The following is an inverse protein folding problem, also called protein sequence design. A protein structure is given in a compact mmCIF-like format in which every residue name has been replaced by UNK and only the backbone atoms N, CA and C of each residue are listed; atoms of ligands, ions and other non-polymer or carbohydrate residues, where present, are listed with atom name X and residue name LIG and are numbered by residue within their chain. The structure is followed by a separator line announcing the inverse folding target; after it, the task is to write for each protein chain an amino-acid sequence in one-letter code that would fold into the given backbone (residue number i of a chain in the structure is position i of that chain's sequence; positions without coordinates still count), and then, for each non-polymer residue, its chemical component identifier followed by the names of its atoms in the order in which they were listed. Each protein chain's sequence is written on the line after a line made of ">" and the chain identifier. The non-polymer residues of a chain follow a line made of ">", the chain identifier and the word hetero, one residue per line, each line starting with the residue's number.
data_IF_220943118846
#
_entry.id   IF_220943118846
#
_cell.length_a   1.000
_cell.length_b   1.000
_cell.length_c   1.000
_cell.angle_alpha   90.00
_cell.angle_beta   90.00
_cell.angle_gamma   90.00
#
_symmetry.space_group_name_H-M   'P 1'
#
loop_
_entity.id
_entity.type
_entity.pdbx_description
1 polymer ?
#
# COMPACT_ATOMS: atom_id res chain seq x y z
N UNK A 1 -3.39 8.07 6.53
CA UNK A 1 -2.98 8.30 7.78
C UNK A 1 -3.14 8.59 8.75
N UNK A 2 -2.95 8.41 9.98
CA UNK A 2 -3.50 8.65 11.20
C UNK A 2 -4.49 9.28 11.28
N UNK A 3 -5.62 8.88 12.12
CA UNK A 3 -6.71 9.85 12.44
C UNK A 3 -6.44 10.97 13.68
N UNK A 4 -7.00 11.80 13.55
CA UNK A 4 -7.20 13.37 14.44
C UNK A 4 -7.42 12.29 15.79
N UNK A 5 -8.90 11.48 16.02
CA UNK A 5 -9.09 11.10 16.74
C UNK A 5 -8.01 9.67 17.55
N UNK A 6 -7.15 8.78 16.85
CA UNK A 6 -6.30 8.19 17.31
C UNK A 6 -5.48 9.18 17.94
N UNK A 7 -4.75 10.54 17.33
CA UNK A 7 -3.85 10.97 18.14
C UNK A 7 -4.48 11.77 19.16
N UNK A 8 -5.34 12.62 19.19
CA UNK A 8 -5.97 13.00 20.55
C UNK A 8 -6.44 11.91 21.81
N UNK A 9 -6.60 10.91 21.45
CA UNK A 9 -6.97 9.62 22.43
C UNK A 9 -5.74 9.71 23.02
N UNK A 10 -4.77 8.99 22.40
CA UNK A 10 -3.64 8.65 22.93
C UNK A 10 -1.82 9.32 22.61
N UNK A 11 -1.83 10.75 22.34
CA UNK A 11 -1.01 11.07 21.92
C UNK A 11 0.34 10.20 21.99
N UNK A 12 0.81 10.19 23.54
CA UNK A 12 2.19 9.16 23.97
C UNK A 12 2.03 7.66 23.33
N UNK A 13 0.88 7.07 22.93
CA UNK A 13 1.23 5.92 22.52
C UNK A 13 1.15 6.12 21.02
N UNK A 14 0.69 7.01 20.54
CA UNK A 14 1.33 7.07 18.88
C UNK A 14 2.61 7.82 19.26
N UNK A 15 3.00 8.23 19.61
CA UNK A 15 4.39 8.89 19.80
C UNK A 15 5.34 7.39 19.95
N UNK A 16 5.37 6.85 20.83
CA UNK A 16 6.17 5.49 20.86
C UNK A 16 5.92 4.64 20.07
N UNK A 17 4.79 4.44 19.43
CA UNK A 17 4.69 3.27 17.98
C UNK A 17 5.69 4.65 16.82
N UNK A 18 5.27 5.53 16.43
CA UNK A 18 6.49 6.62 15.45
C UNK A 18 7.73 6.25 16.01
N UNK A 19 8.83 6.31 17.05
CA UNK A 19 9.29 6.15 17.43
C UNK A 19 9.92 4.45 17.02
N UNK A 20 9.09 3.80 17.24
CA UNK A 20 9.33 1.86 17.37
C UNK A 20 9.74 2.04 15.48
N UNK A 21 8.84 2.92 14.75
CA UNK A 21 9.31 2.58 13.27
C UNK A 21 10.52 4.03 12.67
N UNK A 22 11.57 4.29 13.45
CA UNK A 22 12.53 5.02 13.60
C UNK A 22 11.76 6.57 13.04
N UNK A 23 10.67 6.30 13.07
CA UNK A 23 10.30 7.93 12.65
C UNK A 23 11.19 9.23 13.42
N UNK A 24 12.34 9.91 12.86
CA UNK A 24 12.73 11.13 13.17
C UNK A 24 11.64 12.06 13.73
N UNK A 25 11.74 12.85 15.44
CA UNK A 25 10.85 13.50 15.25
C UNK A 25 9.17 13.82 15.62
N UNK A 26 9.24 12.36 16.22
CA UNK A 26 7.81 11.91 16.13
C UNK A 26 7.39 12.80 16.93
N UNK A 27 7.77 13.06 18.38
CA UNK A 27 6.96 14.17 19.29
C UNK A 27 6.86 15.74 18.71
N UNK A 28 7.70 16.02 17.92
CA UNK A 28 7.65 17.31 17.39
C UNK A 28 6.09 17.41 16.44
N UNK A 29 6.07 16.32 15.71
CA UNK A 29 5.21 16.27 14.73
C UNK A 29 3.93 16.18 15.22
N UNK A 30 4.18 15.31 16.47
CA UNK A 30 2.23 14.86 16.77
C UNK A 30 2.05 16.19 17.53
N UNK A 31 2.97 16.94 18.89
CA UNK A 31 2.47 18.41 18.89
C UNK A 31 2.10 18.97 17.92
N UNK A 32 2.80 19.12 16.70
CA UNK A 32 2.40 20.55 15.96
C UNK A 32 1.24 20.02 15.28
N UNK A 33 0.53 18.42 14.83
CA UNK A 33 -0.93 18.29 14.84
C UNK A 33 -1.73 18.60 15.64
N UNK A 34 -1.24 18.25 16.70
CA UNK A 34 -2.55 18.93 18.22
C UNK A 34 -3.08 20.30 18.24
N UNK A 35 -1.37 21.08 17.60
CA UNK A 35 -1.60 22.42 17.70
C UNK A 35 -2.58 22.69 16.61
N UNK A 36 -2.02 22.75 15.23
CA UNK A 36 -3.01 22.50 13.92
C UNK A 36 -4.28 22.25 14.62
N UNK A 37 -4.85 21.39 14.60
CA UNK A 37 -6.27 20.89 15.28
C UNK A 37 -6.64 21.86 16.23
N UNK A 38 -6.01 21.95 16.89
CA UNK A 38 -6.67 23.04 18.20
C UNK A 38 -6.92 24.52 17.31
N UNK A 39 -5.90 24.69 16.70
CA UNK A 39 -6.24 25.92 15.67
C UNK A 39 -7.58 25.95 15.21
N UNK A 40 -7.43 24.92 14.41
CA UNK A 40 -8.79 24.50 13.69
C UNK A 40 -10.06 24.61 14.27
N UNK A 41 -10.32 23.81 15.39
CA UNK A 41 -11.30 23.70 16.24
C UNK A 41 -11.87 24.98 16.50
N UNK A 42 -10.72 25.91 17.37
CA UNK A 42 -10.94 27.29 17.94
C UNK A 42 -11.29 28.24 17.02
N UNK A 43 -10.63 28.24 15.75
CA UNK A 43 -11.37 29.37 14.96
C UNK A 43 -12.52 28.99 13.90
N UNK A 44 -13.17 27.63 14.18
CA UNK A 44 -14.47 26.88 13.83
C UNK A 44 -15.90 27.91 14.88
N UNK A 45 -15.03 27.21 15.76
CA UNK A 45 -15.85 27.72 17.25
C UNK A 45 -16.43 28.95 16.93
N UNK A 46 -15.35 30.10 16.90
CA UNK A 46 -15.39 31.53 16.84
C UNK A 46 -16.38 31.88 15.56
N UNK A 47 -16.36 31.25 14.42
CA UNK A 47 -16.88 31.18 13.40
C UNK A 47 -18.27 31.03 13.30
N UNK A 48 -18.71 29.71 13.67
CA UNK A 48 -20.08 29.41 14.02
C UNK A 48 -20.66 30.39 15.14
N UNK A 49 -19.96 30.81 15.84
CA UNK A 49 -20.67 31.88 16.99
C UNK A 49 -21.24 33.00 16.29
N UNK A 50 -19.87 33.58 15.37
CA UNK A 50 -20.59 34.56 14.49
C UNK A 50 -21.36 34.63 13.42
N UNK A 51 -21.90 33.42 12.93
CA UNK A 51 -22.72 33.02 11.70
C UNK A 51 -23.90 32.82 12.51
N UNK A 52 -24.27 32.51 13.99
CA UNK A 52 -25.20 32.66 15.00
C UNK A 52 -25.55 34.12 15.05
N UNK A 53 -24.82 34.72 15.29
CA UNK A 53 -24.89 36.29 15.39
C UNK A 53 -25.47 36.88 14.42
N UNK A 54 -25.21 36.73 13.25
CA UNK A 54 -25.53 37.47 11.54
C UNK A 54 -26.80 37.05 11.68
N UNK A 55 -26.90 35.59 11.65
CA UNK A 55 -28.38 34.91 11.41
C UNK A 55 -29.35 35.64 12.28
N UNK A 56 -29.35 36.08 13.65
CA UNK A 56 -30.04 36.52 14.63
C UNK A 56 -29.86 38.23 14.77
N UNK A 57 -29.19 38.80 13.98
CA UNK A 57 -29.04 40.21 13.34
C UNK A 57 -29.81 40.82 12.54
N UNK A 58 -29.86 39.57 11.54
CA UNK A 58 -30.65 39.97 9.84
C UNK A 58 -31.85 39.91 10.07
N UNK A 59 -32.47 38.95 11.01
CA UNK A 59 -33.83 38.73 11.65
C UNK A 59 -34.45 40.00 12.28
N UNK A 60 -33.21 40.60 13.42
CA UNK A 60 -34.25 41.95 13.97
C UNK A 60 -34.26 43.30 12.90
N UNK A 61 -33.28 43.45 12.16
CA UNK A 61 -33.09 44.56 11.38
C UNK A 61 -34.65 44.36 10.80
N UNK A 62 -35.78 43.43 9.88
CA UNK A 62 -36.33 43.26 9.40
C UNK A 62 -37.84 43.88 10.10
N UNK A 63 -37.34 43.51 11.64
CA UNK A 63 -38.18 43.83 12.86
C UNK A 63 -38.21 45.30 13.16
N UNK A 64 -36.84 46.11 12.85
CA UNK A 64 -36.65 47.23 13.77
C UNK A 64 -36.93 48.24 12.42
N UNK A 65 -37.26 47.51 11.39
CA UNK A 65 -37.55 48.31 10.30
C UNK A 65 -38.78 48.70 9.97
N UNK A 66 -39.54 47.82 10.71
CA UNK A 66 -41.04 47.69 10.40
C UNK A 66 -41.83 48.57 11.70
N UNK A 67 -41.16 48.82 12.57
CA UNK A 67 -40.80 49.53 14.08
C UNK A 67 -41.00 50.83 13.88
N UNK A 68 -39.90 51.17 12.67
CA UNK A 68 -39.95 52.51 12.02
C UNK A 68 -38.49 52.69 13.47
N UNK A 69 -37.41 51.97 13.77
CA UNK A 69 -36.22 52.04 14.44
C UNK A 69 -35.25 52.01 13.51
N UNK A 70 -35.14 53.41 12.59
CA UNK A 70 -33.96 53.46 10.96
C UNK A 70 -32.77 53.45 12.01
N UNK A 71 -32.27 53.95 13.19
CA UNK A 71 -30.88 54.29 13.50
C UNK A 71 -30.23 53.03 14.41
N UNK A 72 -31.23 51.98 15.20
CA UNK A 72 -31.06 50.56 15.56
C UNK A 72 -30.84 49.83 14.26
N UNK A 73 -31.34 49.84 13.52
CA UNK A 73 -32.02 48.77 12.05
C UNK A 73 -30.17 49.13 11.66
N UNK A 74 -29.38 50.67 11.19
CA UNK A 74 -28.70 51.10 10.40
C UNK A 74 -27.32 50.06 11.25
N UNK A 75 -27.49 50.52 12.46
CA UNK A 75 -26.03 49.76 13.39
C UNK A 75 -26.53 48.39 13.03
N UNK A 76 -27.19 47.84 13.81
CA UNK A 76 -27.51 46.20 13.61
C UNK A 76 -27.05 45.77 12.00
N UNK A 77 -26.97 46.32 11.02
CA UNK A 77 -26.78 46.29 9.46
C UNK A 77 -25.41 46.31 9.86
N UNK A 78 -24.33 47.57 10.12
CA UNK A 78 -22.81 47.53 10.45
C UNK A 78 -22.40 46.39 11.13
N UNK A 79 -23.11 46.13 11.78
CA UNK A 79 -22.45 45.33 13.11
C UNK A 79 -22.44 43.76 11.97
N UNK A 80 -23.47 43.42 11.17
CA UNK A 80 -23.68 42.07 10.04
C UNK A 80 -22.46 42.42 9.16
N UNK A 81 -22.28 43.66 8.64
CA UNK A 81 -21.11 44.24 7.77
C UNK A 81 -19.82 43.21 8.57
N UNK A 82 -19.84 44.02 9.37
CA UNK A 82 -18.47 43.73 10.53
C UNK A 82 -17.99 42.33 10.25
N UNK A 83 -19.15 41.74 10.97
CA UNK A 83 -19.20 40.27 11.42
C UNK A 83 -18.87 39.41 9.74
N UNK A 84 -19.62 39.30 8.47
CA UNK A 84 -19.17 38.87 7.68
C UNK A 84 -17.56 38.83 6.95
N UNK A 85 -17.23 40.21 7.40
CA UNK A 85 -15.97 40.41 6.86
C UNK A 85 -15.22 39.98 7.70
N UNK A 86 -14.72 39.99 9.11
CA UNK A 86 -14.63 38.64 9.67
C UNK A 86 -14.30 37.21 9.64
N UNK A 87 -15.37 37.11 9.12
CA UNK A 87 -16.16 35.23 9.14
C UNK A 87 -15.04 34.76 8.04
N UNK A 88 -14.75 36.08 6.72
CA UNK A 88 -14.04 35.70 5.75
C UNK A 88 -12.69 35.25 5.52
N UNK A 89 -11.74 36.38 7.12
CA UNK A 89 -10.82 36.24 7.44
C UNK A 89 -10.80 34.78 8.07
N UNK A 90 -11.44 34.36 9.09
CA UNK A 90 -11.61 33.21 10.05
C UNK A 90 -11.83 32.15 9.53
N UNK A 91 -12.75 31.64 7.75
CA UNK A 91 -12.89 30.74 7.22
C UNK A 91 -11.49 30.89 6.18
N UNK A 92 -10.97 31.58 6.24
CA UNK A 92 -9.53 31.72 5.56
C UNK A 92 -8.19 31.19 5.99
N UNK A 93 -8.12 31.39 7.39
CA UNK A 93 -7.07 30.92 8.49
C UNK A 93 -7.77 29.48 8.91
N UNK A 94 -9.16 29.16 8.81
CA UNK A 94 -9.12 27.66 9.61
C UNK A 94 -8.88 26.61 7.85
N UNK A 95 -9.55 27.11 6.52
CA UNK A 95 -9.19 26.27 5.66
C UNK A 95 -7.10 26.29 5.35
N UNK A 96 -6.75 27.36 5.99
CA UNK A 96 -5.03 27.13 5.60
C UNK A 96 -4.66 25.89 7.04
N UNK A 97 -5.31 26.49 7.80
CA UNK A 97 -5.15 25.12 9.36
C UNK A 97 -5.07 23.97 9.02
N UNK A 98 -6.32 23.76 8.07
CA UNK A 98 -6.95 22.57 7.49
C UNK A 98 -6.26 21.75 6.87
N UNK A 99 -5.37 22.29 5.73
CA UNK A 99 -4.66 22.47 4.79
C UNK A 99 -3.23 21.51 5.25
N UNK A 100 -2.25 22.61 5.89
CA UNK A 100 -1.34 22.75 6.88
C UNK A 100 -1.54 21.08 7.58
N UNK A 101 -2.59 20.92 8.58
CA UNK A 101 -3.01 19.63 9.25
C UNK A 101 -2.68 18.51 8.06
N UNK A 102 -3.37 18.67 7.16
CA UNK A 102 -3.58 17.43 5.83
C UNK A 102 -2.33 17.19 5.90
N UNK A 103 -1.53 18.39 5.31
CA UNK A 103 0.15 17.91 4.81
C UNK A 103 1.15 17.08 5.56
N UNK A 104 0.82 17.74 6.50
CA UNK A 104 1.67 16.83 8.25
C UNK A 104 1.43 15.64 8.14
N UNK A 105 -0.16 15.38 8.36
CA UNK A 105 -0.35 13.80 8.25
C UNK A 105 0.02 12.72 7.09
N UNK A 106 0.35 13.81 5.93
CA UNK A 106 1.06 12.47 4.93
C UNK A 106 1.77 12.54 5.17
N UNK A 107 3.03 12.94 6.35
CA UNK A 107 4.43 12.62 6.27
C UNK A 107 4.36 12.00 7.48
N UNK A 108 3.16 11.88 8.14
CA UNK A 108 3.45 10.70 9.89
C UNK A 108 3.18 9.03 9.03
N UNK A 109 3.74 8.40 9.55
CA UNK A 109 3.67 6.87 9.32
C UNK A 109 2.52 6.74 9.83
N UNK A 110 2.31 4.91 9.46
CA UNK A 110 0.82 4.15 10.92
C UNK A 110 1.98 3.99 11.73
N UNK A 111 1.35 3.93 13.10
CA UNK A 111 1.06 3.38 14.60
C UNK A 111 1.43 1.62 14.03
N UNK A 112 2.64 1.24 14.89
CA UNK A 112 2.63 -0.31 14.41
C UNK A 112 1.83 -1.12 15.17
N UNK A 113 1.44 -2.49 15.07
CA UNK A 113 1.05 -3.09 16.27
C UNK A 113 2.09 -3.53 17.40
N UNK A 114 1.80 -3.93 18.78
CA UNK A 114 2.41 -4.06 19.56
C UNK A 114 3.36 -5.36 19.81
N UNK A 115 2.91 -6.44 18.99
CA UNK A 115 3.60 -7.57 18.51
C UNK A 115 4.83 -7.12 17.67
N UNK A 116 4.54 -5.94 17.16
CA UNK A 116 5.53 -6.06 15.44
C UNK A 116 7.24 -5.89 16.77
N UNK A 117 8.20 -6.84 16.17
CA UNK A 117 9.53 -6.39 16.51
C UNK A 117 10.13 -4.86 16.90
N UNK A 118 10.97 -4.82 17.91
CA UNK A 118 12.11 -3.68 17.66
C UNK A 118 12.86 -4.10 16.97
N UNK A 119 13.45 -2.94 16.27
CA UNK A 119 14.47 -2.99 15.25
C UNK A 119 14.81 -2.17 14.08
N UNK A 120 15.37 -2.36 13.61
CA UNK A 120 16.10 -0.96 12.84
C UNK A 120 16.62 -1.34 11.33
N UNK A 121 16.45 -2.49 11.03
CA UNK A 121 17.02 -3.13 9.74
C UNK A 121 16.14 -4.46 9.44
N UNK A 122 16.04 -5.38 8.22
CA UNK A 122 15.84 -6.53 7.88
C UNK A 122 16.77 -7.38 8.75
N UNK A 123 17.75 -7.51 9.44
CA UNK A 123 18.41 -8.14 9.95
C UNK A 123 17.48 -8.55 11.52
N UNK A 124 16.78 -7.85 11.46
CA UNK A 124 15.99 -7.41 13.25
C UNK A 124 14.79 -8.06 12.83
N UNK A 125 14.70 -8.57 11.78
CA UNK A 125 13.21 -9.46 11.40
C UNK A 125 13.21 -10.65 12.36
N UNK A 126 12.40 -11.11 12.59
CA UNK A 126 11.61 -12.52 13.27
C UNK A 126 11.04 -13.17 12.27
N UNK A 127 11.25 -14.69 11.76
CA UNK A 127 11.58 -15.54 11.20
C UNK A 127 10.63 -16.44 12.15
N UNK A 128 9.46 -16.17 11.79
CA UNK A 128 7.94 -17.22 12.51
C UNK A 128 7.75 -17.97 12.08
N UNK A 129 8.56 -18.58 10.94
CA UNK A 129 7.95 -20.14 9.89
C UNK A 129 9.19 -20.19 9.36
N UNK A 130 9.04 -22.00 9.31
CA UNK A 130 10.24 -21.92 7.90
C UNK A 130 9.62 -23.47 7.21
N UNK A 131 9.57 -23.71 6.14
CA UNK A 131 8.89 -25.02 5.59
C UNK A 131 9.41 -24.78 3.92
N UNK A 132 9.08 -26.02 3.62
CA UNK A 132 9.61 -26.30 1.88
C UNK A 132 10.41 -27.49 1.64
N UNK A 133 10.87 -28.26 1.09
CA UNK A 133 11.71 -28.96 0.56
C UNK A 133 12.89 -28.31 0.65
N UNK A 134 14.19 -28.83 1.26
CA UNK A 134 15.15 -28.77 1.03
C UNK A 134 15.61 -29.05 -0.24
N UNK A 135 16.34 -28.63 -1.41
CA UNK A 135 16.90 -29.26 -2.83
C UNK A 135 18.42 -29.23 -2.93
N UNK A 136 18.57 -30.86 -2.66
CA UNK A 136 20.18 -31.08 -3.24
C UNK A 136 20.04 -30.76 -4.74
N UNK A 137 21.04 -29.63 -5.01
CA UNK A 137 21.26 -29.22 -6.33
C UNK A 137 22.89 -29.99 -6.55
N UNK A 138 23.37 -30.13 -7.94
CA UNK A 138 24.02 -30.48 -8.31
C UNK A 138 25.73 -29.52 -7.81
N UNK A 139 26.57 -30.11 -7.90
CA UNK A 139 27.60 -29.76 -7.66
C UNK A 139 28.34 -28.07 -8.21
N UNK A 140 27.48 -28.31 -9.75
CA UNK A 140 27.71 -27.17 -10.73
C UNK A 140 26.32 -26.10 -10.93
N UNK A 141 25.68 -26.25 -10.27
CA UNK A 141 24.30 -25.61 -10.49
C UNK A 141 24.54 -24.01 -10.40
N UNK A 142 24.17 -23.64 -11.74
CA UNK A 142 24.17 -22.55 -12.00
C UNK A 142 22.93 -21.33 -11.63
N UNK A 143 23.28 -20.07 -11.02
CA UNK A 143 22.42 -19.52 -10.92
C UNK A 143 21.16 -19.09 -11.88
N UNK A 144 20.17 -18.26 -11.81
CA UNK A 144 18.87 -18.14 -12.74
C UNK A 144 19.55 -17.30 -14.17
N UNK A 145 20.93 -16.18 -14.11
CA UNK A 145 21.15 -15.70 -15.28
C UNK A 145 22.12 -16.43 -16.22
N UNK A 146 22.70 -17.43 -15.39
CA UNK A 146 23.46 -18.21 -16.77
C UNK A 146 22.05 -19.47 -16.93
N UNK A 147 21.76 -19.88 -16.45
CA UNK A 147 20.40 -20.82 -16.71
C UNK A 147 19.53 -20.35 -17.72
N UNK A 148 18.91 -19.10 -17.43
CA UNK A 148 18.55 -17.73 -18.39
C UNK A 148 19.12 -17.51 -19.87
N UNK A 149 20.86 -17.87 -19.78
CA UNK A 149 21.61 -17.80 -21.05
C UNK A 149 21.02 -19.24 -21.75
N UNK A 150 21.61 -20.06 -21.36
CA UNK A 150 22.08 -21.48 -21.66
C UNK A 150 20.40 -22.41 -22.10
N UNK A 151 19.46 -21.65 -21.35
CA UNK A 151 18.25 -22.55 -22.42
C UNK A 151 17.38 -21.22 -23.21
N UNK A 152 18.10 -19.94 -23.49
CA UNK A 152 17.41 -18.96 -24.43
C UNK A 152 16.20 -18.83 -23.44
N UNK A 153 16.00 -18.79 -22.78
CA UNK A 153 14.52 -18.62 -22.02
C UNK A 153 14.09 -17.02 -21.58
N UNK A 154 15.20 -16.35 -21.02
CA UNK A 154 15.15 -14.68 -20.36
C UNK A 154 16.42 -14.14 -21.26
N UNK A 155 16.28 -13.04 -22.13
CA UNK A 155 17.09 -12.15 -22.48
C UNK A 155 17.91 -10.84 -22.15
N UNK A 156 18.32 -10.22 -21.28
CA UNK A 156 18.73 -9.39 -20.65
C UNK A 156 19.73 -8.62 -21.43
N UNK A 157 20.09 -8.92 -22.13
CA UNK A 157 20.55 -7.94 -23.36
C UNK A 157 19.63 -7.39 -24.53
N UNK A 158 18.57 -7.78 -24.58
CA UNK A 158 17.63 -7.37 -25.68
C UNK A 158 16.86 -6.16 -24.93
N UNK A 159 16.28 -6.53 -23.86
CA UNK A 159 16.16 -5.74 -22.85
C UNK A 159 16.95 -4.45 -22.52
N UNK A 160 18.18 -4.22 -22.66
CA UNK A 160 19.09 -3.50 -22.35
C UNK A 160 19.00 -2.70 -23.63
N UNK A 161 18.85 -3.41 -24.81
CA UNK A 161 18.93 -2.76 -26.02
C UNK A 161 17.67 -1.49 -26.75
N UNK A 162 16.28 -2.76 -25.99
CA UNK A 162 15.16 -1.79 -26.43
C UNK A 162 14.88 -0.67 -25.04
N UNK A 163 14.99 -0.75 -23.83
CA UNK A 163 14.42 0.21 -22.62
C UNK A 163 15.83 0.51 -21.93
N UNK A 164 16.36 -0.58 -21.13
CA UNK A 164 17.95 -0.27 -20.58
C UNK A 164 17.58 -1.48 -19.59
N UNK A 165 18.75 -1.36 -18.87
CA UNK A 165 19.12 -2.37 -17.32
C UNK A 165 17.64 -2.45 -16.73
N UNK A 166 17.69 -3.69 -16.17
CA UNK A 166 16.08 -3.87 -15.45
C UNK A 166 14.54 -4.18 -16.18
N UNK A 167 15.33 -4.72 -17.52
CA UNK A 167 14.02 -4.42 -18.57
C UNK A 167 14.49 -6.28 -18.98
N UNK A 168 13.85 -7.15 -18.54
CA UNK A 168 13.70 -8.66 -19.02
C UNK A 168 13.39 -8.77 -20.63
N UNK A 169 13.57 -9.31 -21.18
CA UNK A 169 12.60 -9.87 -22.67
C UNK A 169 12.56 -12.00 -21.99
N UNK A 170 11.43 -11.49 -21.56
CA UNK A 170 10.95 -13.55 -21.80
C UNK A 170 10.91 -13.97 -22.85
N UNK A 171 11.36 -15.09 -23.36
CA UNK A 171 11.28 -15.98 -25.13
C UNK A 171 10.93 -17.49 -24.75
N UNK A 172 10.67 -18.17 -25.27
CA UNK A 172 10.19 -19.49 -25.53
C UNK A 172 9.33 -19.78 -24.33
N UNK A 173 9.81 -20.63 -23.73
CA UNK A 173 9.87 -21.71 -22.34
C UNK A 173 9.48 -20.56 -21.14
N UNK A 174 10.55 -19.81 -21.11
CA UNK A 174 10.46 -18.81 -19.82
C UNK A 174 8.97 -17.47 -20.65
N UNK A 175 8.73 -17.15 -21.38
CA UNK A 175 7.45 -16.19 -21.71
C UNK A 175 6.27 -17.22 -21.36
N UNK A 176 6.49 -18.83 -21.80
CA UNK A 176 5.35 -19.61 -21.19
C UNK A 176 5.11 -19.52 -20.04
N UNK A 177 6.31 -20.26 -19.12
CA UNK A 177 6.48 -20.00 -17.81
C UNK A 177 6.05 -18.80 -17.21
N UNK A 178 6.13 -17.52 -17.31
CA UNK A 178 5.96 -16.45 -16.82
C UNK A 178 4.28 -16.04 -16.98
N UNK A 179 3.48 -16.81 -18.47
CA UNK A 179 2.14 -16.66 -17.84
C UNK A 179 1.30 -17.70 -17.33
N UNK A 180 2.33 -19.20 -17.38
CA UNK A 180 1.69 -20.41 -16.72
C UNK A 180 1.25 -20.02 -14.83
N UNK A 181 2.81 -18.68 -14.43
CA UNK A 181 2.47 -18.45 -12.99
C UNK A 181 1.53 -17.72 -12.87
N UNK A 182 1.40 -16.49 -14.07
CA UNK A 182 0.32 -15.80 -13.55
C UNK A 182 -1.38 -16.39 -13.42
N UNK A 183 -1.29 -17.36 -14.60
CA UNK A 183 -2.79 -17.97 -14.58
C UNK A 183 -3.02 -18.87 -13.21
N UNK A 184 -1.87 -19.26 -12.63
CA UNK A 184 -1.96 -20.19 -11.82
C UNK A 184 -2.15 -19.25 -10.48
N UNK A 185 -1.55 -18.14 -10.27
CA UNK A 185 -1.67 -17.66 -9.14
C UNK A 185 -3.44 -16.62 -9.26
N UNK A 186 -3.93 -16.67 -9.90
CA UNK A 186 -4.86 -15.72 -10.22
C UNK A 186 -6.23 -16.80 -10.06
N UNK A 187 -5.96 -17.89 -10.68
CA UNK A 187 -6.59 -19.36 -10.16
C UNK A 187 -7.14 -19.45 -8.89
N UNK A 188 -5.63 -20.06 -8.27
CA UNK A 188 -6.21 -20.09 -6.86
C UNK A 188 -6.37 -19.06 -5.86
N UNK A 189 -5.96 -17.82 -6.05
CA UNK A 189 -6.84 -16.42 -5.97
C UNK A 189 -8.16 -16.68 -5.80
N UNK A 190 -9.09 -16.96 -7.13
CA UNK A 190 -10.55 -17.04 -7.40
C UNK A 190 -11.40 -18.55 -6.62
N UNK A 191 -10.21 -19.54 -6.36
CA UNK A 191 -10.52 -20.40 -5.74
C UNK A 191 -10.71 -20.48 -4.10
N UNK A 192 -9.59 -19.17 -3.72
CA UNK A 192 -10.02 -18.92 -2.02
C UNK A 192 -11.32 -17.85 -2.27
N UNK A 193 -11.72 -17.39 -3.17
CA UNK A 193 -13.06 -16.75 -3.04
C UNK A 193 -12.64 -14.79 -3.42
N UNK A 194 -11.44 -14.66 -3.90
CA UNK A 194 -11.49 -13.51 -4.52
C UNK A 194 -11.93 -13.15 -5.60
N UNK A 195 -12.47 -11.80 -6.04
CA UNK A 195 -12.98 -11.47 -7.29
C UNK A 195 -11.79 -11.02 -8.10
N UNK A 196 -11.75 -11.52 -9.52
CA UNK A 196 -10.52 -11.14 -10.48
C UNK A 196 -11.00 -9.56 -10.91
N UNK A 197 -10.08 -8.44 -10.57
CA UNK A 197 -9.86 -6.91 -11.65
C UNK A 197 -8.85 -7.13 -12.10
N UNK A 198 -9.22 -6.30 -13.46
CA UNK A 198 -8.29 -5.93 -14.43
C UNK A 198 -8.24 -4.12 -14.51
N UNK A 199 -6.93 -3.75 -13.60
CA UNK A 199 -7.26 -2.44 -13.56
C UNK A 199 -6.42 -1.47 -14.28
N UNK A 200 -6.25 -0.19 -14.56
CA UNK A 200 -5.15 0.59 -15.26
C UNK A 200 -3.66 0.64 -14.73
N UNK A 201 -3.00 0.39 -15.83
CA UNK A 201 -1.32 0.79 -14.85
C UNK A 201 -0.98 2.09 -14.54
N UNK A 202 -1.78 3.11 -15.65
CA UNK A 202 -1.39 3.91 -15.14
C UNK A 202 -2.53 4.92 -13.83
N UNK A 203 -2.00 5.76 -13.05
CA UNK A 203 -3.06 6.31 -12.07
C UNK A 203 -2.94 7.85 -11.91
N UNK A 204 -3.90 8.51 -11.49
CA UNK A 204 -3.73 10.15 -11.12
C UNK A 204 -2.95 10.17 -9.60
N UNK A 205 -2.54 11.14 -9.14
CA UNK A 205 -1.51 11.53 -7.66
C UNK A 205 -2.97 11.53 -6.98
N UNK A 206 -4.42 11.65 -6.96
CA UNK A 206 -4.64 11.32 -5.78
C UNK A 206 -4.94 9.56 -5.67
N UNK A 207 -4.57 8.63 -6.28
CA UNK A 207 -4.83 7.40 -6.04
C UNK A 207 -3.32 7.12 -5.08
N UNK A 208 -2.62 7.75 -5.90
CA UNK A 208 -0.90 7.57 -5.45
C UNK A 208 -1.30 8.40 -3.97
N UNK A 209 -1.71 9.21 -3.47
CA UNK A 209 -1.76 9.76 -2.41
C UNK A 209 -2.88 9.08 -1.41
N UNK A 210 -4.21 8.18 -1.92
CA UNK A 210 -4.76 7.24 -1.25
C UNK A 210 -4.01 5.90 -0.69
N UNK A 211 -3.62 4.95 -0.99
CA UNK A 211 -2.36 4.38 -0.77
C UNK A 211 -1.19 4.84 0.04
N UNK A 212 -0.85 6.03 -0.16
CA UNK A 212 0.56 6.19 0.73
C UNK A 212 1.83 6.00 -0.39
N UNK A 213 1.86 5.76 -1.68
CA UNK A 213 2.89 5.96 -2.37
C UNK A 213 3.14 7.64 -2.59
N UNK A 214 2.29 8.72 -2.63
CA UNK A 214 2.49 9.67 -2.69
C UNK A 214 2.29 10.40 -1.47
N UNK A 215 3.26 11.44 -0.82
CA UNK A 215 4.34 12.08 -1.46
C UNK A 215 5.45 10.89 -1.36
N UNK A 216 5.91 10.75 -2.58
CA UNK A 216 7.24 9.82 -3.18
C UNK A 216 8.42 10.32 -2.63
N UNK A 217 8.29 10.29 -1.60
CA UNK A 217 10.00 10.79 -1.02
C UNK A 217 10.95 9.76 -1.16
N UNK A 218 11.28 8.70 -1.84
CA UNK A 218 12.09 7.69 -2.37
C UNK A 218 12.41 8.06 -3.89
N UNK A 219 11.69 8.84 -4.47
CA UNK A 219 11.34 8.81 -6.25
C UNK A 219 11.41 7.43 -6.64
N UNK A 220 10.58 6.44 -6.39
CA UNK A 220 10.30 5.39 -6.54
C UNK A 220 9.16 5.04 -7.73
N UNK A 221 8.22 6.33 -8.01
CA UNK A 221 7.29 6.48 -9.17
C UNK A 221 7.98 6.82 -10.42
N UNK A 222 7.46 6.48 -11.55
CA UNK A 222 7.70 6.90 -12.90
C UNK A 222 6.46 7.72 -12.91
N UNK A 223 6.86 9.04 -13.06
CA UNK A 223 5.97 9.82 -13.30
C UNK A 223 5.78 10.71 -15.00
N UNK A 224 4.35 10.61 -15.76
CA UNK A 224 4.34 10.83 -17.01
C UNK A 224 4.34 12.51 -16.98
N UNK A 225 5.01 13.10 -17.04
CA UNK A 225 4.57 15.11 -16.35
C UNK A 225 3.45 15.94 -17.73
N UNK A 226 3.79 15.34 -18.68
CA UNK A 226 2.34 15.45 -19.71
C UNK A 226 0.99 15.85 -19.02
N UNK A 227 0.55 14.41 -18.85
CA UNK A 227 -0.61 13.65 -18.77
C UNK A 227 -1.14 13.93 -17.05
N UNK A 228 0.05 14.53 -16.14
CA UNK A 228 0.27 13.95 -15.04
C UNK A 228 -0.36 12.60 -14.10
N UNK A 229 -0.06 11.92 -14.61
CA UNK A 229 -0.32 10.59 -14.18
C UNK A 229 1.15 9.44 -13.46
N UNK A 230 0.97 8.50 -13.09
CA UNK A 230 1.87 7.97 -12.88
C UNK A 230 1.60 6.28 -13.04
N UNK A 231 2.88 5.80 -13.08
CA UNK A 231 2.96 4.15 -13.24
C UNK A 231 2.35 3.28 -12.20
N UNK A 232 2.39 2.20 -11.72
CA UNK A 232 1.68 1.79 -10.82
C UNK A 232 3.12 1.00 -10.13
N UNK A 233 3.08 1.12 -8.82
CA UNK A 233 4.47 0.55 -8.34
C UNK A 233 3.97 -0.75 -7.98
N UNK A 234 2.50 -1.30 -8.29
CA UNK A 234 1.60 -2.40 -7.72
C UNK A 234 0.18 -2.32 -7.92
N UNK A 235 -0.35 -3.12 -8.40
CA UNK A 235 -2.02 -3.36 -8.37
C UNK A 235 -2.73 -2.79 -6.97
N UNK A 236 -2.17 -3.03 -6.21
CA UNK A 236 -2.46 -2.47 -4.75
C UNK A 236 -3.28 -0.97 -4.94
N UNK A 237 -2.68 0.14 -5.49
CA UNK A 237 -2.81 1.44 -6.00
C UNK A 237 -4.21 1.63 -6.66
N UNK A 238 -3.57 1.02 -7.89
CA UNK A 238 -5.70 1.30 -8.68
C UNK A 238 -6.80 0.17 -8.09
N UNK A 239 -6.38 -1.44 -7.47
CA UNK A 239 -7.50 -2.01 -6.89
C UNK A 239 -7.91 -0.93 -5.70
N UNK A 240 -6.98 -0.69 -4.42
CA UNK A 240 -7.36 -0.33 -3.27
C UNK A 240 -8.85 0.97 -3.60
N UNK A 241 -7.97 1.59 -4.89
CA UNK A 241 -8.93 3.31 -5.91
C UNK A 241 -10.08 2.70 -5.91
N UNK A 242 -10.72 1.71 -5.93
CA UNK A 242 -11.78 1.43 -5.84
C UNK A 242 -12.88 1.89 -5.56
N UNK A 243 -12.49 1.61 -3.92
CA UNK A 243 -13.25 2.17 -3.15
C UNK A 243 -12.60 3.54 -1.89
N UNK A 244 -11.94 4.36 -2.80
CA UNK A 244 -12.10 6.18 -2.82
C UNK A 244 -13.74 6.35 -2.78
N UNK A 245 -13.64 7.02 -1.50
CA UNK A 245 -14.48 8.21 -1.00
C UNK A 245 -16.09 7.40 -1.52
N UNK A 246 -15.70 6.08 -1.02
CA UNK A 246 -17.11 5.03 -0.83
C UNK A 246 -17.63 4.62 0.52
N UNK A 247 -18.81 4.79 0.67
CA UNK A 247 -19.17 3.90 2.14
C UNK A 247 -20.05 2.62 1.65
N UNK A 248 -20.13 1.83 2.48
CA UNK A 248 -19.83 0.19 1.84
C UNK A 248 -20.85 -0.03 2.84
N UNK A 249 -21.90 -1.25 2.57
CA UNK A 249 -22.80 -1.73 3.25
C UNK A 249 -21.58 -2.96 4.24
N UNK A 250 -21.72 -2.79 5.60
CA UNK A 250 -21.19 -3.48 6.24
C UNK A 250 -21.21 -5.34 5.73
N UNK A 251 -22.56 -5.64 4.99
CA UNK A 251 -22.99 -6.91 4.22
C UNK A 251 -22.23 -7.44 3.42
N UNK A 252 -21.55 -6.41 2.70
CA UNK A 252 -20.64 -6.34 1.38
C UNK A 252 -19.40 -6.83 2.07
N UNK A 253 -18.58 -6.64 3.12
CA UNK A 253 -17.04 -7.07 3.94
C UNK A 253 -17.61 -8.23 4.53
N UNK A 254 -15.86 -9.23 4.12
CA UNK A 254 -15.16 -8.54 3.53
C UNK A 254 -14.80 -8.48 2.18
N UNK A 255 -14.17 -7.64 1.87
CA UNK A 255 -14.19 -7.71 0.03
C UNK A 255 -12.68 -8.06 -0.50
N UNK A 256 -12.16 -9.01 -1.01
CA UNK A 256 -11.81 -9.85 -1.52
C UNK A 256 -11.63 -9.10 -3.20
N UNK A 257 -10.34 -8.95 -3.53
CA UNK A 257 -10.11 -8.81 -5.19
C UNK A 257 -8.87 -9.03 -5.37
N UNK A 258 -8.01 -9.73 -6.48
CA UNK A 258 -6.99 -9.99 -6.65
C UNK A 258 -7.08 -9.27 -8.54
N UNK A 259 -5.82 -8.38 -8.50
CA UNK A 259 -5.54 -8.16 -9.54
C UNK A 259 -3.93 -8.65 -10.35
N UNK A 260 -3.42 -9.11 -11.78
CA UNK A 260 -2.48 -9.60 -12.53
C UNK A 260 -2.48 -7.53 -12.79
N UNK A 261 -0.90 -7.24 -12.43
CA UNK A 261 -0.61 -5.82 -13.64
C UNK A 261 0.72 -6.43 -13.69
N UNK A 262 1.22 -5.83 -14.69
CA UNK A 262 3.15 -4.94 -14.74
C UNK A 262 3.53 -3.87 -13.53
N UNK A 263 4.27 -4.18 -12.97
CA UNK A 263 5.08 -2.93 -11.54
C UNK A 263 5.51 -2.26 -12.68
N UNK A 264 6.00 -1.15 -12.03
CA UNK A 264 7.23 -0.15 -12.67
C UNK A 264 7.72 0.37 -11.31
N UNK A 265 9.20 0.36 -11.35
CA UNK A 265 9.74 0.99 -9.97
C UNK A 265 11.08 1.68 -10.69
N UNK A 266 11.35 2.95 -10.02
CA UNK A 266 12.51 3.19 -10.87
C UNK A 266 13.37 2.74 -9.96
N UNK A 267 13.40 2.08 -9.05
CA UNK A 267 14.77 1.56 -8.03
C UNK A 267 15.86 2.09 -7.58
N UNK A 268 15.31 3.34 -7.15
CA UNK A 268 16.32 4.61 -7.16
C UNK A 268 17.39 4.22 -5.64
N UNK A 269 18.70 4.27 -5.86
CA UNK A 269 19.70 4.21 -4.91
C UNK A 269 20.42 2.38 -4.86
N UNK A 270 19.29 1.74 -5.70
CA UNK A 270 19.89 0.43 -5.81
C UNK A 270 21.12 -0.27 -7.08
N UNK A 271 22.15 -0.92 -6.00
CA UNK A 271 23.55 -0.95 -7.45
C UNK A 271 23.79 -2.01 -6.79
N UNK A 272 24.84 -2.98 -7.55
CA UNK A 272 25.77 -3.82 -7.48
C UNK A 272 25.34 -5.36 -7.63
N UNK A 273 25.33 -6.25 -6.66
CA UNK A 273 25.09 -7.87 -6.94
C UNK A 273 23.44 -8.24 -6.99
N UNK A 274 22.51 -6.68 -6.00
CA UNK A 274 21.23 -6.96 -5.81
C UNK A 274 20.55 -6.55 -7.29
N UNK A 275 20.92 -6.32 -8.42
CA UNK A 275 20.49 -6.09 -9.51
C UNK A 275 20.81 -6.64 -10.70
N UNK A 276 21.27 -7.73 -10.11
CA UNK A 276 21.90 -9.10 -11.28
C UNK A 276 20.79 -9.77 -11.73
N UNK A 277 20.65 -10.31 -13.08
CA UNK A 277 19.23 -11.01 -13.15
C UNK A 277 18.01 -10.49 -12.71
N UNK A 278 16.68 -11.14 -12.35
CA UNK A 278 15.64 -10.98 -11.87
C UNK A 278 15.81 -10.72 -10.62
N UNK A 279 16.46 -10.14 -9.84
CA UNK A 279 16.73 -10.06 -8.15
C UNK A 279 16.08 -8.63 -8.24
N UNK A 280 15.95 -7.72 -9.01
CA UNK A 280 15.67 -6.21 -8.62
C UNK A 280 15.69 -6.02 -10.31
N UNK A 281 13.98 -5.53 -10.58
CA UNK A 281 13.68 -4.99 -11.82
C UNK A 281 13.18 -3.64 -11.84
N UNK A 282 13.14 -2.79 -13.28
CA UNK A 282 12.12 -1.55 -13.05
C UNK A 282 10.97 -2.05 -13.62
N UNK A 283 10.39 -3.13 -14.42
CA UNK A 283 9.46 -3.68 -14.51
C UNK A 283 9.24 -5.09 -14.33
N UNK A 284 8.21 -5.47 -13.86
CA UNK A 284 8.12 -6.93 -13.32
C UNK A 284 6.63 -6.75 -13.22
N UNK A 285 6.27 -8.78 -13.15
CA UNK A 285 4.68 -8.74 -13.06
C UNK A 285 4.48 -9.39 -11.98
N UNK A 286 3.56 -8.68 -11.47
CA UNK A 286 2.95 -9.32 -10.16
C UNK A 286 1.39 -9.72 -9.73
N UNK A 287 0.82 -10.66 -9.24
CA UNK A 287 -0.86 -10.73 -8.99
C UNK A 287 -0.47 -10.26 -7.55
N UNK A 288 -1.77 -9.38 -7.32
CA UNK A 288 -1.80 -8.64 -5.85
C UNK A 288 -3.17 -9.40 -5.25
N UNK A 289 -3.03 -9.54 -3.96
CA UNK A 289 -4.29 -9.60 -3.21
C UNK A 289 -4.62 -8.47 -2.82
N UNK A 290 -6.01 -7.67 -2.74
CA UNK A 290 -6.28 -6.72 -1.35
C UNK A 290 -7.64 -7.15 -1.00
N UNK A 291 -7.82 -6.78 0.10
CA UNK A 291 -9.15 -6.75 1.04
C UNK A 291 -9.38 -5.38 1.64
N UNK A 292 -10.53 -5.44 1.89
CA UNK A 292 -11.20 -4.24 2.34
C UNK A 292 -12.11 -4.95 3.21
N UNK A 293 -11.79 -4.82 4.47
CA UNK A 293 -12.81 -5.23 6.01
C UNK A 293 -12.94 -4.36 7.21
N UNK A 294 -13.48 -4.72 8.20
CA UNK A 294 -13.77 -4.28 9.12
C UNK A 294 -12.67 -4.29 10.11
N UNK A 295 -12.56 -3.34 11.27
CA UNK A 295 -11.82 -3.34 12.27
C UNK A 295 -12.08 -4.72 13.30
N UNK A 296 -13.14 -5.25 13.22
CA UNK A 296 -13.20 -6.81 13.89
C UNK A 296 -12.52 -7.75 12.97
N UNK A 297 -12.62 -8.14 12.05
CA UNK A 297 -12.08 -9.15 11.37
C UNK A 297 -11.12 -8.92 10.43
N UNK A 298 -10.31 -7.66 10.22
CA UNK A 298 -9.03 -7.38 9.61
C UNK A 298 -7.71 -8.32 10.25
N UNK A 299 -7.64 -8.81 11.50
CA UNK A 299 -7.08 -10.08 11.55
C UNK A 299 -6.83 -11.31 11.33
N UNK A 300 -8.04 -11.32 11.31
CA UNK A 300 -8.15 -12.90 10.79
C UNK A 300 -7.96 -12.80 9.05
N UNK A 301 -8.67 -11.69 8.53
CA UNK A 301 -8.34 -11.66 6.78
C UNK A 301 -6.98 -11.40 6.64
N UNK A 302 -6.03 -11.15 7.48
CA UNK A 302 -4.89 -11.09 7.41
C UNK A 302 -4.21 -12.03 7.48
N UNK A 303 -4.76 -13.21 8.42
CA UNK A 303 -3.98 -14.88 8.33
C UNK A 303 -4.37 -15.41 7.66
N UNK A 304 -5.91 -15.32 6.53
CA UNK A 304 -6.21 -15.78 6.02
C UNK A 304 -5.44 -15.69 4.82
N UNK A 305 -4.83 -14.40 4.39
CA UNK A 305 -3.99 -13.83 3.47
C UNK A 305 -2.62 -14.37 3.58
N UNK A 306 -2.07 -14.66 4.90
CA UNK A 306 -0.65 -15.19 5.07
C UNK A 306 -1.28 -17.04 4.67
N UNK A 307 -2.16 -17.46 5.21
CA UNK A 307 -2.50 -19.07 4.72
C UNK A 307 -1.92 -19.27 3.36
N UNK A 308 -2.74 -18.30 2.44
CA UNK A 308 -3.04 -18.38 1.16
C UNK A 308 -1.76 -18.19 0.24
N UNK A 309 -0.86 -17.18 0.60
CA UNK A 309 0.29 -17.00 0.09
C UNK A 309 1.45 -18.58 0.59
N UNK A 310 1.23 -18.19 1.83
CA UNK A 310 1.96 -19.62 1.61
C UNK A 310 1.69 -20.97 1.10
N UNK A 311 0.11 -21.09 1.28
CA UNK A 311 -0.16 -22.53 0.32
C UNK A 311 0.21 -22.17 -1.50
N UNK A 312 0.56 -21.15 -1.88
CA UNK A 312 0.87 -20.92 -3.41
C UNK A 312 2.70 -21.80 -3.34
N UNK A 313 3.27 -21.29 -2.00
CA UNK A 313 4.96 -21.51 -1.98
C UNK A 313 4.79 -23.29 -1.97
N UNK A 314 3.94 -23.93 -0.98
CA UNK A 314 4.09 -25.15 -0.78
C UNK A 314 4.00 -26.02 -2.16
N UNK A 315 2.59 -25.44 -2.97
CA UNK A 315 2.36 -26.06 -4.04
C UNK A 315 3.52 -25.73 -5.27
N UNK A 316 4.51 -24.64 -5.27
CA UNK A 316 5.53 -24.43 -5.91
C UNK A 316 6.53 -25.82 -5.94
N UNK A 317 6.67 -26.01 -4.55
CA UNK A 317 7.75 -27.23 -3.75
C UNK A 317 8.82 -26.36 -3.64
N UNK A 318 8.73 -24.87 -3.33
CA UNK A 318 10.00 -24.01 -2.97
C UNK A 318 10.30 -24.07 -1.26
N UNK A 319 11.53 -23.98 -0.97
CA UNK A 319 12.28 -23.96 0.28
C UNK A 319 11.80 -22.30 0.80
N UNK A 320 10.51 -22.21 1.87
CA UNK A 320 10.55 -20.69 2.47
C UNK A 320 10.65 -20.91 4.07
N UNK A 321 11.09 -19.25 4.05
CA UNK A 321 10.65 -19.04 5.44
C UNK A 321 9.27 -17.43 5.77
N UNK A 322 9.11 -17.27 6.28
CA UNK A 322 8.14 -16.25 6.68
C UNK A 322 8.72 -14.71 7.48
N UNK A 323 8.92 -13.63 8.05
CA UNK A 323 9.16 -13.37 8.31
C UNK A 323 8.29 -11.96 8.75
N UNK A 324 8.08 -11.89 10.27
CA UNK A 324 7.56 -10.61 10.47
C UNK A 324 8.46 -9.69 11.10
N UNK A 325 8.09 -8.23 10.08
CA UNK A 325 9.01 -7.45 9.84
C UNK A 325 9.17 -6.47 10.93
N UNK A 326 10.31 -6.03 11.78
CA UNK A 326 10.71 -5.33 12.66
C UNK A 326 9.74 -3.30 12.52
N UNK A 327 10.09 -2.90 13.61
CA UNK A 327 9.51 -1.22 13.24
C UNK A 327 10.56 -0.71 12.03
N UNK A 328 11.31 -0.61 11.83
CA UNK A 328 12.11 -0.28 11.31
C UNK A 328 12.42 -0.67 9.80
N UNK A 329 12.22 -1.65 9.51
CA UNK A 329 12.24 -2.40 8.02
C UNK A 329 10.71 -2.43 7.35
N UNK A 330 9.98 -2.43 8.38
CA UNK A 330 8.04 -2.01 7.87
C UNK A 330 7.48 -1.01 6.88
N UNK A 331 7.29 -0.56 6.11
CA UNK A 331 6.94 -0.24 5.39
C UNK A 331 5.57 1.06 5.94
N UNK A 332 5.58 2.62 5.42
CA UNK A 332 5.75 3.83 6.02
C UNK A 332 3.88 2.95 6.11
N UNK A 333 2.97 2.80 5.66
CA UNK A 333 2.06 2.85 5.81
C UNK A 333 1.22 1.56 6.80
N UNK A 334 1.84 0.29 6.65
CA UNK A 334 2.12 -1.05 7.15
C UNK A 334 1.53 -1.01 8.68
N UNK A 335 0.95 -1.40 9.54
CA UNK A 335 0.53 -1.58 10.92
C UNK A 335 1.13 -2.75 11.41
N UNK A 336 1.40 -3.61 10.46
CA UNK A 336 2.20 -4.73 10.71
C UNK A 336 2.42 -5.83 9.44
N UNK A 337 3.50 -6.25 9.31
CA UNK A 337 3.88 -6.76 8.16
C UNK A 337 4.60 -8.20 8.12
N UNK A 338 4.22 -8.90 6.91
CA UNK A 338 5.01 -10.39 6.81
C UNK A 338 4.96 -10.62 5.63
N UNK A 339 7.24 -10.79 5.42
CA UNK A 339 7.82 -11.21 3.78
C UNK A 339 7.65 -12.34 4.13
N UNK A 340 7.71 -13.15 2.86
CA UNK A 340 8.00 -14.36 2.63
C UNK A 340 8.62 -14.88 1.59
N UNK A 341 9.90 -15.59 1.81
CA UNK A 341 11.04 -15.45 1.36
C UNK A 341 11.50 -16.92 0.92
N UNK A 342 11.80 -16.79 -0.36
CA UNK A 342 12.32 -18.34 -0.78
C UNK A 342 13.62 -18.25 -0.96
N UNK A 343 14.00 -19.55 -0.32
CA UNK A 343 15.94 -20.03 -0.47
C UNK A 343 16.35 -20.20 -1.97
N UNK A 344 17.32 -19.43 -2.41
CA UNK A 344 18.06 -19.41 -3.96
C UNK A 344 19.07 -20.63 -3.44
N UNK A 345 18.77 -21.88 -3.93
CA UNK A 345 20.37 -22.70 -3.42
C UNK A 345 21.61 -22.44 -3.99
N UNK A 346 21.27 -21.70 -5.51
CA UNK A 346 22.26 -21.20 -6.34
C UNK A 346 23.05 -19.88 -5.90
N UNK A 347 22.45 -18.92 -5.36
CA UNK A 347 23.03 -18.26 -4.98
C UNK A 347 23.25 -18.03 -3.43
N UNK A 348 22.85 -18.89 -2.58
CA UNK A 348 22.98 -19.45 -0.91
C UNK A 348 22.96 -18.29 -0.18
N UNK A 349 21.23 -17.44 -0.54
CA UNK A 349 20.59 -16.11 -0.14
C UNK A 349 18.80 -16.14 0.00
N UNK A 350 18.57 -15.67 0.81
CA UNK A 350 16.78 -16.17 1.19
C UNK A 350 16.95 -14.87 -0.34
N UNK A 351 15.58 -14.83 -1.18
CA UNK A 351 14.98 -13.84 -1.91
C UNK A 351 13.35 -13.47 -1.40
N UNK A 352 13.17 -12.21 -1.25
CA UNK A 352 11.67 -11.99 -0.99
C UNK A 352 10.89 -11.99 -1.80
N UNK A 353 9.73 -12.66 -2.00
CA UNK A 353 9.03 -12.86 -3.15
C UNK A 353 7.47 -12.68 -2.78
N UNK A 354 7.18 -12.08 -1.32
CA UNK A 354 5.54 -11.54 -1.46
C UNK A 354 6.21 -10.86 -0.05
N UNK A 355 4.88 -9.92 -0.14
CA UNK A 355 4.92 -9.19 1.46
C UNK A 355 3.49 -8.65 1.75
N UNK A 356 2.80 -9.23 3.23
CA UNK A 356 1.28 -9.16 3.55
C UNK A 356 1.43 -8.15 4.29
N UNK A 357 0.51 -7.00 4.32
CA UNK A 357 0.52 -6.01 5.18
C UNK A 357 -1.26 -5.86 5.51
N UNK A 358 -1.18 -5.25 6.68
CA UNK A 358 -2.61 -4.83 7.36
C UNK A 358 -2.04 -3.24 7.57
N UNK A 359 -2.63 -2.53 7.05
CA UNK A 359 -2.73 -0.97 7.05
C UNK A 359 -3.94 -0.45 8.26
N UNK A 360 -4.70 -1.55 9.08
CA UNK A 360 -5.52 -0.69 9.82
C UNK A 360 -6.64 0.26 8.87
N UNK A 361 -7.18 1.47 9.62
CA UNK A 361 -7.36 2.41 8.93
C UNK A 361 -7.02 3.57 8.21
N UNK A 362 -5.49 3.74 8.22
CA UNK A 362 -4.67 4.37 7.53
C UNK A 362 -4.85 4.65 6.38
N UNK A 363 -5.10 3.30 5.21
CA UNK A 363 -5.21 4.18 3.92
C UNK A 363 -6.78 4.19 4.13
N UNK A 364 -7.49 3.71 4.33
CA UNK A 364 -9.14 3.96 4.74
C UNK A 364 -9.29 5.15 4.95
N UNK A 365 -8.46 6.21 5.86
CA UNK A 365 -8.92 7.38 6.15
C UNK A 365 -8.22 8.43 4.54
N UNK A 366 -7.23 7.90 4.15
CA UNK A 366 -6.89 8.72 2.90
C UNK A 366 -7.86 8.89 1.53
N UNK A 367 -8.11 7.22 1.91
CA UNK A 367 -9.23 6.68 0.71
C UNK A 367 -10.67 7.53 1.28
N UNK A 368 -10.73 7.72 2.23
CA UNK A 368 -11.84 7.88 2.82
C UNK A 368 -13.26 7.09 2.50
N UNK A 369 -12.43 5.71 2.63
CA UNK A 369 -13.39 4.05 2.16
C UNK A 369 -13.81 4.02 3.92
N UNK A 370 -15.47 3.44 3.94
CA UNK A 370 -15.73 3.73 4.94
C UNK A 370 -16.98 2.60 5.17
N UNK A 371 -17.46 2.38 6.12
CA UNK A 371 -18.77 1.02 5.79
C UNK A 371 -19.73 1.94 6.64
N UNK A 372 -20.91 1.45 6.67
CA UNK A 372 -21.88 1.93 7.48
C UNK A 372 -22.29 0.14 8.44
N UNK A 373 -22.27 0.53 9.80
CA UNK A 373 -22.69 -0.96 10.72
C UNK A 373 -23.92 -0.92 11.14
N UNK A 374 -24.07 -1.87 11.85
CA UNK A 374 -25.98 -2.14 11.79
C UNK A 374 -26.55 -1.29 12.36
N UNK A 375 -25.77 -0.30 13.65
CA UNK A 375 -26.55 0.85 14.07
C UNK A 375 -26.76 1.69 13.30
N UNK A 376 -26.25 2.03 11.55
CA UNK A 376 -26.30 3.11 10.79
C UNK A 376 -25.30 4.38 11.13
N UNK A 377 -23.99 3.62 11.97
CA UNK A 377 -22.71 4.64 12.73
C UNK A 377 -22.19 4.24 10.94
N UNK A 378 -21.00 5.19 10.62
CA UNK A 378 -20.17 5.52 10.04
C UNK A 378 -18.92 5.14 10.49
N UNK A 379 -18.14 4.16 10.15
CA UNK A 379 -16.64 3.97 10.27
C UNK A 379 -15.81 3.80 9.27
N UNK A 380 -14.42 4.03 9.55
CA UNK A 380 -13.59 3.77 8.57
C UNK A 380 -13.20 2.04 8.36
N UNK A 381 -13.15 1.99 7.14
CA UNK A 381 -12.63 -0.02 6.82
C UNK A 381 -11.01 0.05 7.10
N UNK A 382 -10.58 -1.32 7.25
CA UNK A 382 -9.31 -1.75 7.29
C UNK A 382 -9.27 -2.08 6.17
N UNK A 383 -7.48 -1.43 5.40
CA UNK A 383 -7.26 -2.11 4.21
C UNK A 383 -6.17 -3.08 4.59
N UNK A 384 -5.96 -4.39 3.52
CA UNK A 384 -5.08 -4.95 3.24
C UNK A 384 -4.32 -5.50 2.24
N UNK A 385 -2.76 -5.85 1.77
CA UNK A 385 -2.73 -6.07 0.59
C UNK A 385 -1.58 -7.36 0.92
N UNK A 386 -1.56 -8.01 -0.12
CA UNK A 386 -0.39 -9.23 -0.16
C UNK A 386 -0.01 -9.52 -1.74
N UNK A 387 1.08 -9.46 -2.35
CA UNK A 387 1.52 -9.90 -3.17
C UNK A 387 1.65 -11.77 -3.60
N UNK A 388 0.89 -12.20 -4.47
CA UNK A 388 0.48 -13.56 -4.53
C UNK A 388 1.02 -14.15 -5.80
N UNK A 389 2.31 -13.73 -6.04
CA UNK A 389 3.63 -13.25 -6.04
C UNK A 389 4.33 -12.59 -6.73
N UNK A 390 5.72 -12.12 -6.32
CA UNK A 390 6.17 -11.29 -7.71
C UNK A 390 6.65 -12.26 -8.01
N UNK A 391 6.53 -12.22 -9.62
CA UNK A 391 7.15 -13.15 -10.59
C UNK A 391 8.26 -13.54 -10.46
N UNK A 392 9.21 -12.60 -11.02
CA UNK A 392 10.46 -12.18 -11.54
C UNK A 392 11.80 -13.38 -10.08
N UNK A 393 11.30 -12.93 -8.93
CA UNK A 393 12.01 -13.89 -8.38
C UNK A 393 11.36 -15.01 -7.88
N UNK A 394 10.43 -15.40 -7.95
CA UNK A 394 9.88 -16.86 -7.83
C UNK A 394 10.62 -17.97 -9.55
N UNK A 395 10.32 -17.09 -10.51
CA UNK A 395 10.80 -17.87 -11.69
C UNK A 395 12.32 -18.22 -11.26
N UNK A 396 13.46 -17.04 -10.76
CA UNK A 396 14.46 -17.16 -10.56
C UNK A 396 14.95 -18.38 -9.25
N UNK A 397 13.88 -18.25 -8.79
CA UNK A 397 13.65 -19.56 -7.84
C UNK A 397 13.73 -20.97 -8.31
N UNK A 398 12.49 -20.98 -8.94
CA UNK A 398 12.17 -22.16 -9.69
C UNK A 398 13.23 -22.46 -10.49
N UNK A 399 13.86 -22.17 -11.57
CA UNK A 399 14.79 -22.13 -12.52
C UNK A 399 16.17 -22.74 -11.47
N UNK A 400 16.57 -22.11 -10.47
CA UNK A 400 17.79 -22.25 -9.84
C UNK A 400 17.21 -23.24 -9.25
N UNK A 401 16.51 -23.71 -8.17
CA UNK A 401 16.48 -24.64 -7.19
C UNK A 401 15.82 -26.00 -7.99
N UNK A 402 14.93 -26.08 -9.62
CA UNK A 402 14.80 -27.71 -10.11
C UNK A 402 15.49 -28.07 -11.26
N UNK A 403 17.04 -27.64 -10.97
CA UNK A 403 17.85 -28.08 -11.93
C UNK A 403 18.03 -29.59 -11.90
N UNK A 404 18.11 -30.07 -12.83
CA UNK A 404 18.58 -31.51 -13.04
C UNK A 404 19.24 -31.93 -14.58
N UNK A 405 19.23 -33.41 -14.74
CA UNK A 405 20.09 -33.64 -15.81
C UNK A 405 19.62 -33.60 -17.03
N UNK A 406 18.35 -33.70 -16.81
CA UNK A 406 17.72 -33.75 -17.84
C UNK A 406 17.21 -32.16 -18.48
N UNK A 407 17.12 -31.11 -17.34
CA UNK A 407 16.79 -29.40 -17.53
C UNK A 407 15.81 -28.89 -16.25
N UNK A 408 15.48 -28.15 -16.23
CA UNK A 408 15.18 -27.24 -15.25
C UNK A 408 13.46 -28.23 -15.04
N UNK A 409 13.28 -28.83 -14.25
CA UNK A 409 11.73 -29.50 -13.79
C UNK A 409 11.14 -28.41 -13.43
N UNK A 410 9.71 -28.70 -14.08
CA UNK A 410 8.44 -27.46 -13.89
C UNK A 410 7.61 -28.34 -12.43
N UNK A 411 7.48 -27.50 -11.54
CA UNK A 411 6.60 -28.08 -10.04
C UNK A 411 4.98 -28.50 -10.42
N UNK A 412 4.71 -30.23 -9.89
CA UNK A 412 3.67 -30.77 -10.81
C UNK A 412 2.20 -29.40 -10.79
N UNK A 413 2.25 -28.49 -10.40
CA UNK A 413 1.09 -27.94 -9.95
C UNK A 413 1.34 -26.45 -11.38
N UNK A 414 2.56 -26.49 -11.91
CA UNK A 414 2.17 -25.51 -13.12
C UNK A 414 2.49 -26.70 -14.11
N UNK A 415 2.85 -27.17 -14.38
CA UNK A 415 2.47 -28.57 -15.70
C UNK A 415 1.26 -28.35 -16.17
N UNK A 416 0.45 -28.33 -15.87
CA UNK A 416 -1.06 -27.87 -17.16
C UNK A 416 -0.99 -26.45 -17.26
N UNK A 417 -0.30 -25.75 -16.67
CA UNK A 417 -0.34 -24.32 -17.42
C UNK A 417 0.55 -24.18 -18.28
N UNK A 418 1.37 -24.71 -17.90
CA UNK A 418 2.77 -24.62 -18.76
C UNK A 418 2.92 -25.59 -19.94
N UNK A 419 2.36 -26.99 -20.13
CA UNK A 419 2.11 -28.13 -20.93
C UNK A 419 3.52 -28.44 -21.41
N UNK A 420 4.20 -28.70 -20.48
CA UNK A 420 5.61 -29.56 -20.61
C UNK A 420 5.97 -29.18 -18.62
N UNK A 421 6.87 -30.48 -18.78
CA UNK A 421 7.52 -31.10 -17.60
C UNK A 421 8.80 -30.40 -17.95
N UNK A 422 9.84 -30.06 -18.77
CA UNK A 422 11.13 -29.42 -18.61
C UNK A 422 11.21 -28.43 -19.20
N UNK A 423 12.35 -27.17 -19.25
CA UNK A 423 12.96 -26.39 -19.90
C UNK A 423 14.49 -27.26 -20.03
N UNK A 424 14.24 -27.57 -21.55
CA UNK A 424 15.74 -28.57 -22.02
C UNK A 424 15.99 -27.28 -23.41
#
# INVERSE_FOLDING_TARGET
>A
MLTIKQITEDAQAVVRGLEKKHFKGAQEAIDQVLELNNKRKSTQAVLDKNLAEVNASSKSIGQLMKEGKKAEADEAKNKVAQLKEANKTLQAEMDEAAAQLQQLLYTIPNVPYEEVPEGATAEDNLVVKMGGMETELPKDALPHWELAKKYDIIDFDLGVKITGAGFPVYKGKGARLQRALINFFLDEARASGYTEIMPPTVVNAASGYGTGQLPDKEGQMYHCEVDDLYLIPTAEVPVTNIYRDVILDEKQLPIKNCAYTECFRREAGSYGKDVRGLNRLHEFSKVELVRIDTPQHSRESHQEMLDHVEGLLIKLELPYRILRLCGGDMSFTAAICYDFEVYSEAQKRWLEVSSVSNFDTYQANRLKCRYRTAEKKTELCHTLNGSALALPRIVAALLENNQTPQGIRIPKALVPYCGFEYID
#
